data_IF_117075865014
#
_entry.id   IF_117075865014
#
_cell.length_a   1.000
_cell.length_b   1.000
_cell.length_c   1.000
_cell.angle_alpha   90.00
_cell.angle_beta   90.00
_cell.angle_gamma   90.00
#
_symmetry.space_group_name_H-M   'P 1'
#
loop_
_entity.id
_entity.type
_entity.pdbx_description
1 polymer ?
#
# COMPACT_ATOMS: atom_id res chain seq x y z
N UNK A 1 -36.39 -14.62 10.99
CA UNK A 1 -35.05 -15.26 10.64
C UNK A 1 -34.16 -15.20 9.54
N UNK A 2 -34.97 -15.77 8.67
CA UNK A 2 -34.23 -15.97 7.59
C UNK A 2 -33.99 -14.51 6.71
N UNK A 3 -35.04 -13.29 6.91
CA UNK A 3 -34.16 -12.42 6.70
C UNK A 3 -32.96 -11.63 7.59
N UNK A 4 -33.09 -11.88 8.78
CA UNK A 4 -32.06 -11.55 9.67
C UNK A 4 -30.72 -11.96 9.11
N UNK A 5 -30.65 -13.12 9.02
CA UNK A 5 -29.54 -13.62 8.43
C UNK A 5 -29.20 -13.56 7.17
N UNK A 6 -30.43 -12.52 6.43
CA UNK A 6 -29.59 -12.57 4.67
C UNK A 6 -29.26 -10.76 4.98
N UNK A 7 -29.82 -10.25 6.06
CA UNK A 7 -29.03 -8.96 6.32
C UNK A 7 -27.52 -9.12 6.95
N UNK A 8 -27.28 -9.87 7.29
CA UNK A 8 -26.25 -10.64 8.12
C UNK A 8 -24.76 -10.44 7.47
N UNK A 9 -25.84 -11.37 5.78
CA UNK A 9 -24.59 -11.97 5.04
C UNK A 9 -24.43 -10.53 4.16
N UNK A 10 -25.07 -10.04 4.27
CA UNK A 10 -24.91 -8.68 3.06
C UNK A 10 -23.93 -7.99 4.04
N UNK A 11 -24.13 -7.12 5.16
CA UNK A 11 -22.99 -6.53 5.95
C UNK A 11 -21.73 -7.35 6.26
N UNK A 12 -21.52 -8.63 6.18
CA UNK A 12 -20.30 -8.98 6.03
C UNK A 12 -19.61 -9.22 4.62
N UNK A 13 -20.41 -9.48 3.86
CA UNK A 13 -20.36 -9.12 1.93
C UNK A 13 -19.35 -8.31 2.03
N UNK A 14 -20.45 -6.83 2.20
CA UNK A 14 -19.86 -5.42 1.99
C UNK A 14 -18.80 -5.23 2.69
N UNK A 15 -18.25 -5.65 4.25
CA UNK A 15 -17.29 -4.93 4.84
C UNK A 15 -15.91 -5.88 4.18
N UNK A 16 -16.19 -7.09 3.86
CA UNK A 16 -15.10 -7.99 2.74
C UNK A 16 -14.74 -6.75 1.87
N UNK A 17 -15.76 -6.72 0.95
CA UNK A 17 -15.62 -6.15 -0.69
C UNK A 17 -14.39 -4.39 -0.40
N UNK A 18 -15.17 -4.00 0.87
CA UNK A 18 -14.38 -2.54 1.38
C UNK A 18 -13.17 -2.76 2.23
N UNK A 19 -12.56 -3.86 2.28
CA UNK A 19 -11.67 -4.30 2.95
C UNK A 19 -10.78 -4.20 1.73
N UNK A 20 -11.11 -5.65 0.94
CA UNK A 20 -10.11 -5.83 -0.28
C UNK A 20 -9.88 -4.28 -1.22
N UNK A 21 -10.93 -3.57 -1.17
CA UNK A 21 -10.50 -2.19 -1.96
C UNK A 21 -9.59 -1.36 -1.41
N UNK A 22 -9.62 -1.72 0.22
CA UNK A 22 -8.73 -0.55 0.81
C UNK A 22 -7.49 -1.21 0.65
N UNK A 23 -7.35 -2.31 0.47
CA UNK A 23 -6.08 -3.04 0.23
C UNK A 23 -5.13 -3.00 -1.05
N UNK A 24 -6.10 -2.66 -1.80
CA UNK A 24 -5.43 -2.52 -3.61
C UNK A 24 -4.69 -1.53 -3.82
N UNK A 25 -3.31 -1.00 -3.78
CA UNK A 25 -1.75 -0.31 -4.31
C UNK A 25 -1.99 -0.16 -5.97
N UNK A 26 -1.56 1.06 -6.57
CA UNK A 26 -1.74 1.22 -8.12
C UNK A 26 -0.13 0.62 -7.87
N UNK A 27 0.27 0.08 -9.08
CA UNK A 27 1.38 -0.05 -9.96
C UNK A 27 2.35 0.72 -9.11
N UNK A 28 3.44 -0.10 -8.80
CA UNK A 28 5.06 0.27 -8.33
C UNK A 28 5.78 0.72 -9.76
N UNK A 29 6.77 2.32 -9.25
CA UNK A 29 7.45 2.74 -10.19
C UNK A 29 8.50 2.52 -9.68
N UNK A 30 8.81 2.62 -8.19
CA UNK A 30 10.10 2.64 -7.53
C UNK A 30 9.88 1.82 -6.08
N UNK A 31 11.20 0.93 -5.74
CA UNK A 31 11.03 0.52 -4.51
C UNK A 31 12.70 0.80 -3.95
N UNK A 32 12.99 0.49 -2.97
CA UNK A 32 14.16 0.09 -1.98
C UNK A 32 13.78 -0.64 -0.56
N UNK A 33 14.70 -2.11 -0.29
CA UNK A 33 14.84 -3.05 0.69
C UNK A 33 16.21 -2.03 1.99
N UNK A 34 15.41 -1.95 3.00
CA UNK A 34 16.19 -1.88 4.25
C UNK A 34 17.27 -2.68 4.04
N UNK A 35 18.39 -2.01 4.91
CA UNK A 35 19.94 -2.77 4.58
C UNK A 35 19.94 -4.22 5.42
N UNK A 36 19.23 -4.35 6.44
CA UNK A 36 18.82 -5.33 6.63
C UNK A 36 17.75 -6.33 6.00
N UNK A 37 17.31 -5.86 5.15
CA UNK A 37 16.24 -7.02 4.38
C UNK A 37 15.29 -6.82 5.14
N UNK A 38 14.51 -6.33 6.25
CA UNK A 38 13.23 -6.42 6.80
C UNK A 38 12.13 -5.77 6.15
N UNK A 39 12.22 -4.41 6.19
CA UNK A 39 11.59 -3.57 5.43
C UNK A 39 11.51 -3.87 3.54
N UNK A 40 10.52 -3.27 2.82
CA UNK A 40 10.69 -2.91 1.45
C UNK A 40 9.89 -1.12 1.52
N UNK A 41 10.33 -0.37 0.95
CA UNK A 41 9.53 0.72 0.65
C UNK A 41 8.97 1.15 -1.02
N UNK A 42 7.76 1.33 -1.50
CA UNK A 42 7.80 1.18 -2.81
C UNK A 42 6.59 2.35 -2.98
N UNK A 43 7.06 2.89 -3.94
CA UNK A 43 6.01 4.00 -4.09
C UNK A 43 5.65 3.64 -5.40
N UNK A 44 3.80 4.55 -5.51
CA UNK A 44 2.82 3.48 -6.61
C UNK A 44 2.62 4.91 -7.39
N UNK A 45 1.85 4.32 -8.47
CA UNK A 45 1.09 6.09 -8.91
C UNK A 45 -0.11 4.99 -9.66
N UNK A 46 -0.95 5.80 -10.18
CA UNK A 46 -2.32 5.51 -11.13
C UNK A 46 -1.43 5.39 -12.70
N UNK A 47 -2.08 4.55 -13.53
CA UNK A 47 -1.49 4.55 -14.87
C UNK A 47 -1.67 6.14 -15.86
N UNK A 48 -2.62 7.03 -14.90
CA UNK A 48 -3.12 8.16 -15.33
C UNK A 48 -2.26 9.42 -15.16
N UNK A 49 -1.52 8.82 -14.12
CA UNK A 49 -0.54 9.83 -13.46
C UNK A 49 0.24 10.72 -14.63
N UNK A 50 0.42 11.75 -14.10
CA UNK A 50 1.61 12.65 -14.89
C UNK A 50 2.78 12.41 -14.45
N UNK A 51 3.35 12.16 -15.79
CA UNK A 51 4.82 11.20 -15.42
C UNK A 51 6.05 12.07 -15.76
N UNK A 52 5.86 13.78 -15.53
CA UNK A 52 6.73 14.46 -14.92
C UNK A 52 6.80 14.83 -13.26
N UNK A 53 5.38 14.26 -12.88
CA UNK A 53 5.01 14.68 -11.55
C UNK A 53 4.57 13.14 -10.63
N UNK A 54 4.62 12.09 -10.88
CA UNK A 54 3.98 11.14 -10.27
C UNK A 54 4.12 10.82 -9.22
N UNK A 55 2.78 11.41 -8.13
CA UNK A 55 2.30 11.44 -7.25
C UNK A 55 1.52 10.59 -6.98
N UNK A 56 1.59 9.78 -5.83
CA UNK A 56 0.32 8.72 -5.25
C UNK A 56 0.83 7.76 -3.69
N UNK A 57 0.94 6.62 -3.71
CA UNK A 57 1.20 5.75 -2.77
C UNK A 57 2.27 5.68 -2.50
N UNK A 58 3.20 6.24 -0.96
CA UNK A 58 4.44 5.28 -0.56
C UNK A 58 3.84 3.60 0.62
N UNK A 59 4.11 3.17 0.38
CA UNK A 59 3.71 1.85 1.06
C UNK A 59 5.05 1.36 1.46
N UNK A 60 5.08 0.84 3.14
CA UNK A 60 5.93 0.22 4.06
C UNK A 60 5.54 -1.08 4.31
N UNK A 61 6.22 -2.66 3.37
CA UNK A 61 6.26 -3.77 3.59
C UNK A 61 6.99 -4.03 5.05
N UNK A 62 6.68 -4.53 5.50
CA UNK A 62 7.09 -5.70 6.68
C UNK A 62 7.10 -6.93 6.34
N UNK A 63 8.10 -7.87 5.39
CA UNK A 63 8.54 -8.77 5.24
C UNK A 63 8.48 -10.10 5.74
N UNK A 64 9.07 -9.80 7.43
CA UNK A 64 8.98 -10.71 8.47
C UNK A 64 7.19 -11.24 8.89
N UNK A 65 6.15 -10.09 8.56
CA UNK A 65 4.99 -10.10 9.05
C UNK A 65 4.15 -10.17 7.99
N UNK A 66 4.76 -10.05 6.67
CA UNK A 66 3.45 -10.30 5.31
C UNK A 66 2.86 -9.14 5.64
N UNK A 67 2.79 -7.56 6.12
CA UNK A 67 1.98 -6.96 6.57
C UNK A 67 2.24 -5.98 5.77
N UNK A 68 1.64 -5.19 5.32
CA UNK A 68 1.44 -3.72 4.26
C UNK A 68 1.05 -2.86 5.11
N UNK A 69 1.32 -1.26 4.80
CA UNK A 69 0.90 -0.24 5.14
C UNK A 69 1.20 0.79 4.37
N UNK A 70 0.02 1.55 3.90
CA UNK A 70 0.38 2.94 2.97
C UNK A 70 0.18 4.30 4.21
N UNK A 71 1.60 4.43 3.77
CA UNK A 71 2.33 5.40 4.70
C UNK A 71 1.87 6.82 4.01
N UNK A 72 1.81 7.07 2.47
CA UNK A 72 0.94 8.61 2.65
C UNK A 72 0.22 7.94 0.94
N UNK A 73 -0.44 8.72 0.84
CA UNK A 73 -1.18 9.04 -0.60
C UNK A 73 -1.26 10.11 -1.53
N UNK A 74 -0.01 10.84 -1.03
CA UNK A 74 0.62 12.44 -1.64
C UNK A 74 1.96 12.13 -1.45
N UNK A 75 2.67 11.18 -2.35
CA UNK A 75 3.92 11.75 -2.06
C UNK A 75 4.93 11.12 -3.78
N UNK A 76 5.77 11.71 -3.51
CA UNK A 76 6.59 11.51 -5.16
C UNK A 76 7.40 10.06 -5.16
N UNK A 77 6.98 10.15 -6.26
CA UNK A 77 6.75 8.17 -6.59
C UNK A 77 7.98 7.88 -7.22
N UNK A 78 8.99 9.18 -7.60
CA UNK A 78 10.03 9.06 -8.41
C UNK A 78 11.25 8.16 -7.89
N UNK A 79 11.22 8.57 -6.28
CA UNK A 79 12.86 7.50 -5.72
C UNK A 79 12.62 7.27 -4.33
N UNK A 80 11.29 6.37 -3.98
CA UNK A 80 12.06 5.50 -2.64
C UNK A 80 12.88 5.08 -2.17
N UNK A 81 13.77 5.55 -1.38
CA UNK A 81 14.82 4.81 -0.91
C UNK A 81 14.93 5.03 0.69
N UNK A 82 15.81 3.68 0.93
CA UNK A 82 16.17 3.50 2.67
C UNK A 82 17.85 3.93 2.86
N UNK A 83 17.84 5.38 3.66
CA UNK A 83 19.24 5.45 4.45
C UNK A 83 19.71 3.73 4.57
N UNK A 84 21.15 4.07 3.40
CA UNK A 84 22.18 3.09 4.42
C UNK A 84 22.07 2.45 5.68
N UNK A 85 22.32 1.85 6.44
CA UNK A 85 22.53 1.19 7.93
C UNK A 85 21.17 2.03 8.70
N UNK A 86 20.25 2.10 8.50
CA UNK A 86 19.55 2.63 8.76
C UNK A 86 18.01 1.98 8.58
N UNK A 87 16.84 2.52 9.30
CA UNK A 87 15.69 2.55 8.62
C UNK A 87 14.60 3.54 8.39
N UNK A 88 15.36 4.83 8.01
CA UNK A 88 14.98 5.96 7.83
C UNK A 88 14.84 5.61 6.04
N UNK A 89 14.08 6.50 5.38
CA UNK A 89 13.88 6.46 3.94
C UNK A 89 13.21 8.02 3.11
N UNK A 90 13.91 8.38 2.17
CA UNK A 90 13.41 9.57 1.40
C UNK A 90 13.00 9.05 0.10
#
# INVERSE_FOLDING_TARGET
MKSKLTIISFIVATTILLVFFRQHTDPVISLSVSTDGRYVISAHVTEDADRHKPIGQLVLWDIEKKEKTILARNANAFSAFFIPDSHQFM
#
